data_IF_312370917787
#
_entry.id   IF_312370917787
#
_cell.length_a   1.000
_cell.length_b   1.000
_cell.length_c   1.000
_cell.angle_alpha   90.00
_cell.angle_beta   90.00
_cell.angle_gamma   90.00
#
_symmetry.space_group_name_H-M   'P 1'
#
loop_
_entity.id
_entity.type
_entity.pdbx_description
1 polymer ?
#
# COMPACT_ATOMS: atom_id res chain seq x y z
N UNK A 1 -1.46 -43.75 2.91
CA UNK A 1 -0.94 -43.13 1.30
C UNK A 1 -1.33 -41.25 1.87
N UNK A 2 -0.03 -40.61 2.34
CA UNK A 2 -0.24 -39.56 3.30
C UNK A 2 0.00 -38.65 1.74
N UNK A 3 -1.28 -38.06 1.58
CA UNK A 3 -1.35 -37.10 0.50
C UNK A 3 -0.74 -35.82 0.87
N UNK A 4 0.42 -35.71 -0.07
CA UNK A 4 1.23 -34.69 0.42
C UNK A 4 0.24 -33.39 -0.11
N UNK A 5 0.20 -32.21 1.21
CA UNK A 5 -0.55 -30.85 0.52
C UNK A 5 0.77 -30.32 -0.20
N UNK A 6 0.66 -29.93 -1.50
CA UNK A 6 1.45 -28.93 -2.26
C UNK A 6 1.16 -27.97 -1.58
N UNK A 7 1.97 -27.55 -0.56
CA UNK A 7 2.81 -26.47 -0.31
C UNK A 7 2.74 -24.92 -1.13
N UNK A 8 3.60 -25.62 -2.19
CA UNK A 8 4.33 -24.53 -3.14
C UNK A 8 2.55 -24.49 -4.35
N UNK A 9 2.01 -24.89 -4.84
CA UNK A 9 0.81 -24.60 -5.02
C UNK A 9 -0.07 -23.37 -4.52
N UNK A 10 -0.03 -24.23 -3.04
CA UNK A 10 -1.10 -23.06 -2.37
C UNK A 10 -0.40 -21.79 -1.78
N UNK A 11 0.91 -21.85 -1.74
CA UNK A 11 1.59 -20.59 -1.81
C UNK A 11 0.86 -19.60 -2.70
N UNK A 12 1.71 -20.17 -4.22
CA UNK A 12 1.12 -19.34 -5.52
C UNK A 12 0.05 -19.13 -5.62
N UNK A 13 -1.19 -19.89 -5.20
CA UNK A 13 -2.56 -19.42 -4.94
C UNK A 13 -2.61 -18.27 -4.16
N UNK A 14 -2.35 -18.24 -3.11
CA UNK A 14 -2.53 -16.81 -2.15
C UNK A 14 -1.46 -15.79 -2.53
N UNK A 15 -0.30 -15.69 -3.29
CA UNK A 15 0.27 -14.83 -3.62
C UNK A 15 -0.70 -14.26 -4.92
N UNK A 16 -1.21 -15.25 -5.83
CA UNK A 16 -1.79 -15.26 -7.31
C UNK A 16 -3.24 -14.05 -6.53
N UNK A 17 -3.84 -14.04 -4.82
CA UNK A 17 -4.83 -13.55 -5.01
C UNK A 17 -4.40 -11.95 -4.38
N UNK A 18 -3.10 -11.98 -3.67
CA UNK A 18 -2.50 -11.04 -2.88
C UNK A 18 -2.16 -9.72 -4.41
N UNK A 19 -1.38 -10.52 -5.61
CA UNK A 19 -1.40 -9.28 -6.72
C UNK A 19 -2.49 -9.26 -7.19
N UNK A 20 -3.74 -9.60 -7.20
CA UNK A 20 -4.51 -9.33 -7.81
C UNK A 20 -5.11 -7.53 -6.66
N UNK A 21 -4.69 -8.13 -5.45
CA UNK A 21 -5.00 -6.47 -4.48
C UNK A 21 -3.89 -5.98 -4.16
N UNK A 22 -2.47 -5.67 -4.89
CA UNK A 22 -1.66 -5.11 -5.30
C UNK A 22 -1.48 -3.44 -5.00
N UNK A 23 -2.69 -2.80 -5.46
CA UNK A 23 -3.09 -1.48 -5.23
C UNK A 23 -3.83 -0.97 -3.55
N UNK A 24 -3.87 -1.99 -2.92
CA UNK A 24 -4.44 -2.10 -1.67
C UNK A 24 -3.21 -2.57 -0.33
N UNK A 25 -2.27 -3.78 -1.08
CA UNK A 25 -1.04 -4.57 -0.05
C UNK A 25 -0.07 -4.52 -1.06
N UNK A 26 0.72 -4.21 -0.36
CA UNK A 26 1.99 -4.50 -1.42
C UNK A 26 2.70 -5.47 -0.82
N UNK A 27 4.22 -5.89 -1.43
CA UNK A 27 4.85 -7.09 -1.26
C UNK A 27 6.00 -6.50 0.31
N UNK A 28 6.27 -7.14 1.07
CA UNK A 28 6.91 -7.40 2.06
C UNK A 28 6.75 -6.09 3.12
N UNK A 29 4.90 -5.64 2.88
CA UNK A 29 4.96 -4.82 4.00
C UNK A 29 4.14 -6.01 5.41
N UNK A 30 4.03 -5.27 6.68
CA UNK A 30 3.52 -5.89 8.09
C UNK A 30 2.14 -6.87 7.43
N UNK A 31 1.25 -5.59 7.03
CA UNK A 31 -0.12 -6.10 6.21
C UNK A 31 -0.32 -6.75 5.00
N UNK A 32 1.00 -7.11 4.22
CA UNK A 32 0.92 -8.11 3.49
C UNK A 32 1.41 -9.90 4.17
N UNK A 33 2.29 -9.70 5.00
CA UNK A 33 2.52 -10.81 5.84
C UNK A 33 1.37 -11.27 6.91
N UNK A 34 0.62 -10.72 7.25
CA UNK A 34 -0.26 -10.90 7.80
C UNK A 34 -1.80 -11.42 7.03
N UNK A 35 -1.69 -10.80 6.04
CA UNK A 35 -2.78 -10.88 4.91
C UNK A 35 -2.31 -12.92 4.25
N UNK A 36 -1.08 -12.83 4.45
CA UNK A 36 -0.43 -14.50 3.87
C UNK A 36 -1.06 -15.24 5.05
N UNK A 37 -0.49 -15.28 5.96
CA UNK A 37 -0.87 -15.99 7.35
C UNK A 37 -2.45 -16.48 7.46
N UNK A 38 -3.72 -15.35 7.05
CA UNK A 38 -4.59 -15.16 7.44
C UNK A 38 -5.41 -16.25 6.19
N UNK A 39 -5.04 -15.87 5.27
CA UNK A 39 -5.00 -17.05 3.72
C UNK A 39 -4.65 -18.32 4.34
N UNK A 40 -3.74 -18.26 4.31
CA UNK A 40 -3.70 -19.90 4.65
C UNK A 40 -4.21 -20.20 6.37
N UNK A 41 -4.82 -19.72 7.04
CA UNK A 41 -5.19 -20.39 8.09
C UNK A 41 -7.00 -20.60 7.30
N UNK A 42 -7.44 -19.58 6.61
CA UNK A 42 -8.35 -19.74 5.59
C UNK A 42 -8.74 -21.24 4.83
N UNK A 43 -7.49 -21.20 4.01
CA UNK A 43 -7.33 -22.26 3.89
C UNK A 43 -6.78 -23.82 4.54
N UNK A 44 -6.26 -24.08 5.58
CA UNK A 44 -5.93 -24.96 5.84
C UNK A 44 -7.89 -25.51 6.84
N UNK A 45 -8.48 -24.84 7.17
CA UNK A 45 -10.07 -24.65 7.90
C UNK A 45 -11.02 -25.25 6.10
N UNK A 46 -10.56 -24.79 5.08
CA UNK A 46 -11.56 -25.54 4.36
C UNK A 46 -11.13 -26.36 3.43
N UNK A 47 -9.80 -26.88 3.59
CA UNK A 47 -9.56 -27.87 3.27
C UNK A 47 -9.76 -29.35 4.79
N UNK A 48 -9.59 -28.90 5.84
CA UNK A 48 -9.84 -29.85 6.64
C UNK A 48 -11.33 -30.31 6.31
N UNK A 49 -12.58 -29.23 6.11
CA UNK A 49 -13.81 -29.57 5.91
C UNK A 49 -13.99 -30.35 4.75
N UNK A 50 -13.28 -29.93 3.52
CA UNK A 50 -13.72 -30.60 2.62
C UNK A 50 -11.96 -30.90 1.26
N UNK A 51 -11.42 -31.66 2.05
CA UNK A 51 -10.33 -32.47 1.23
C UNK A 51 -10.50 -32.37 -0.27
N UNK A 52 -11.30 -33.00 -0.72
CA UNK A 52 -11.56 -32.99 -2.04
C UNK A 52 -11.49 -31.33 -3.03
N UNK A 53 -11.37 -30.66 -2.25
CA UNK A 53 -11.13 -29.25 -3.03
C UNK A 53 -9.14 -29.10 -2.97
N UNK A 54 -8.52 -29.82 -2.42
CA UNK A 54 -7.36 -29.13 -2.72
C UNK A 54 -7.09 -29.42 -3.83
N UNK A 55 -6.66 -28.39 -4.68
CA UNK A 55 -6.24 -28.32 -6.28
C UNK A 55 -6.27 -27.03 -6.18
N UNK A 56 -5.17 -26.71 -6.94
CA UNK A 56 -4.03 -25.50 -7.46
C UNK A 56 -5.18 -24.43 -8.29
N UNK A 57 -5.52 -25.24 -9.05
CA UNK A 57 -6.29 -24.84 -10.10
C UNK A 57 -8.28 -24.45 -9.60
N UNK A 58 -8.78 -24.32 -7.94
CA UNK A 58 -9.55 -24.92 -7.73
C UNK A 58 -10.28 -23.32 -7.80
N UNK A 59 -11.01 -22.76 -8.88
CA UNK A 59 -11.97 -21.30 -8.59
C UNK A 59 -12.48 -20.90 -7.21
N UNK A 60 -13.11 -22.09 -6.47
CA UNK A 60 -13.89 -22.33 -5.67
C UNK A 60 -13.37 -21.54 -4.22
N UNK A 61 -11.80 -21.87 -4.44
CA UNK A 61 -10.88 -21.63 -3.45
C UNK A 61 -9.75 -20.17 -3.21
N UNK A 62 -9.68 -20.05 -4.97
CA UNK A 62 -9.65 -18.49 -5.26
C UNK A 62 -10.62 -17.74 -4.82
N UNK A 63 -12.03 -18.02 -4.91
CA UNK A 63 -12.54 -16.81 -4.94
C UNK A 63 -13.37 -16.90 -2.85
N UNK A 64 -12.31 -17.76 -2.49
CA UNK A 64 -13.22 -17.68 -0.61
C UNK A 64 -11.66 -16.82 -0.85
N UNK A 65 -10.85 -17.23 -0.56
CA UNK A 65 -9.61 -16.32 -0.29
C UNK A 65 -9.64 -15.02 -0.37
N UNK A 66 -9.94 -14.49 -2.03
CA UNK A 66 -10.16 -13.15 -2.39
C UNK A 66 -10.89 -12.42 -2.22
N UNK A 67 -12.87 -12.99 -1.70
CA UNK A 67 -13.45 -12.74 -0.87
C UNK A 67 -12.84 -12.29 1.03
N UNK A 68 -12.21 -12.90 1.03
CA UNK A 68 -11.57 -13.17 2.61
C UNK A 68 -10.56 -12.07 2.41
N UNK A 69 -9.53 -11.97 2.07
CA UNK A 69 -8.45 -10.71 1.28
C UNK A 69 -9.76 -9.63 1.69
N UNK A 70 -10.19 -9.32 0.78
CA UNK A 70 -10.97 -8.04 0.74
C UNK A 70 -11.71 -7.83 1.74
N UNK A 71 -12.70 -9.08 2.49
CA UNK A 71 -13.24 -8.09 4.17
C UNK A 71 -11.96 -8.11 5.22
N UNK A 72 -10.74 -8.45 5.24
CA UNK A 72 -9.96 -8.10 6.16
C UNK A 72 -9.10 -6.65 5.93
N UNK A 73 -9.20 -6.30 4.23
CA UNK A 73 -8.57 -4.96 4.37
C UNK A 73 -9.70 -4.08 4.20
N UNK A 74 -10.78 -4.43 4.30
CA UNK A 74 -12.16 -2.85 4.46
C UNK A 74 -12.04 -3.23 6.42
N UNK A 75 -11.53 -3.97 6.85
CA UNK A 75 -11.64 -4.20 8.68
C UNK A 75 -10.66 -3.24 8.73
N UNK A 76 -9.16 -3.87 8.15
CA UNK A 76 -8.40 -2.76 8.39
C UNK A 76 -8.98 -1.13 7.92
N UNK A 77 -9.38 -1.04 7.20
CA UNK A 77 -9.88 0.41 6.57
C UNK A 77 -10.45 1.08 7.81
N UNK A 78 -11.38 -0.13 8.24
CA UNK A 78 -12.45 0.33 9.41
C UNK A 78 -11.61 0.79 10.84
N UNK A 79 -10.84 0.45 10.94
CA UNK A 79 -10.05 -0.23 12.63
C UNK A 79 -9.18 1.46 11.90
N UNK A 80 -8.45 1.66 11.33
CA UNK A 80 -7.95 2.86 10.97
C UNK A 80 -8.52 4.62 10.96
N UNK A 81 -9.96 4.27 10.04
CA UNK A 81 -10.85 5.67 10.69
C UNK A 81 -11.54 5.10 11.56
N UNK A 82 -11.13 4.44 12.59
CA UNK A 82 -12.22 4.61 14.15
C UNK A 82 -10.99 5.18 15.24
N UNK A 83 -10.00 4.58 14.71
CA UNK A 83 -8.46 5.26 15.96
C UNK A 83 -7.88 6.31 15.52
N UNK A 84 -8.81 7.55 14.66
CA UNK A 84 -8.37 8.46 14.70
C UNK A 84 -8.22 8.83 15.77
N UNK A 85 -6.95 9.50 16.43
CA UNK A 85 -7.79 10.35 17.62
C UNK A 85 -8.47 11.79 17.90
N UNK A 86 -9.17 11.62 18.69
CA UNK A 86 -10.37 12.77 18.81
C UNK A 86 -9.84 14.17 19.52
N UNK A 87 -8.14 13.71 19.79
CA UNK A 87 -7.94 14.88 20.52
C UNK A 87 -6.50 15.44 19.81
N UNK A 88 -6.98 16.41 18.78
CA UNK A 88 -6.19 17.10 18.22
C UNK A 88 -5.88 18.39 18.71
N UNK A 89 -5.30 19.11 19.71
CA UNK A 89 -4.99 20.37 20.48
C UNK A 89 -4.88 21.22 19.12
N UNK A 90 -6.05 22.15 18.46
CA UNK A 90 -5.67 22.99 17.59
C UNK A 90 -4.87 23.98 17.95
N UNK A 91 -4.22 24.13 18.49
CA UNK A 91 -2.74 25.27 18.67
C UNK A 91 -1.67 24.67 18.52
N UNK A 92 -1.52 23.54 17.31
CA UNK A 92 -0.41 23.37 16.88
C UNK A 92 -0.72 23.19 15.65
N UNK A 93 -0.92 24.67 14.68
CA UNK A 93 -0.89 25.22 13.19
C UNK A 93 0.49 24.75 12.15
N UNK A 94 -0.04 24.00 11.67
CA UNK A 94 1.07 22.82 10.54
C UNK A 94 0.64 21.82 9.77
N UNK A 95 -0.83 21.96 9.46
CA UNK A 95 -1.18 20.94 8.51
C UNK A 95 -0.74 19.97 7.88
N UNK A 96 -0.85 18.45 8.12
CA UNK A 96 -0.82 17.28 7.23
C UNK A 96 -2.32 16.48 7.80
N UNK A 97 -3.35 16.56 6.87
CA UNK A 97 -4.25 16.60 6.95
C UNK A 97 -3.75 15.02 6.50
N UNK A 98 -4.18 13.67 6.82
CA UNK A 98 -3.75 12.30 6.19
C UNK A 98 -3.91 12.68 4.30
N UNK A 99 -3.01 12.59 3.65
CA UNK A 99 -3.37 12.52 2.28
C UNK A 99 -4.38 10.78 1.89
N UNK A 100 -5.65 11.80 1.60
CA UNK A 100 -6.80 10.87 1.05
C UNK A 100 -6.19 9.74 0.44
N UNK A 101 -6.74 8.33 0.29
CA UNK A 101 -5.53 7.55 -0.02
C UNK A 101 -6.01 7.86 -1.63
N UNK A 102 -6.75 8.42 -2.39
CA UNK A 102 -7.30 8.40 -3.42
C UNK A 102 -6.31 9.52 -4.13
N UNK A 103 -6.36 10.78 -3.38
CA UNK A 103 -5.03 11.74 -3.99
C UNK A 103 -3.55 10.93 -3.37
N UNK A 104 -3.02 10.22 -2.98
CA UNK A 104 -1.75 9.57 -2.77
C UNK A 104 -1.45 8.61 -4.27
N UNK A 105 -3.06 7.91 -4.41
CA UNK A 105 -2.96 7.23 -6.01
C UNK A 105 -2.62 7.85 -7.06
N UNK A 106 -3.17 9.44 -6.91
CA UNK A 106 -3.33 10.54 -7.97
C UNK A 106 -1.92 11.07 -8.04
N UNK A 107 -0.82 11.34 -7.03
CA UNK A 107 0.21 11.51 -6.94
C UNK A 107 1.25 10.43 -7.58
N UNK A 108 0.97 9.41 -6.73
CA UNK A 108 1.80 8.38 -7.29
C UNK A 108 1.94 7.78 -9.13
N UNK A 109 0.66 8.40 -9.40
CA UNK A 109 0.78 8.03 -11.00
C UNK A 109 1.36 9.55 -11.74
N UNK A 110 1.19 10.51 -11.20
CA UNK A 110 2.50 11.41 -11.82
C UNK A 110 3.64 11.36 -11.55
N UNK A 111 3.89 10.56 -10.70
CA UNK A 111 5.72 10.37 -10.46
C UNK A 111 5.86 9.35 -11.20
N UNK A 112 5.55 8.43 -11.28
CA UNK A 112 5.50 7.59 -13.06
C UNK A 112 5.12 8.12 -14.60
N UNK A 113 4.68 9.27 -14.27
CA UNK A 113 5.04 10.08 -15.80
C UNK A 113 6.09 11.24 -16.03
N UNK A 114 7.07 11.11 -14.99
CA UNK A 114 7.93 11.96 -14.71
C UNK A 114 9.60 11.26 -15.20
N UNK A 115 10.00 12.12 -16.32
CA UNK A 115 11.37 11.35 -17.04
C UNK A 115 12.66 11.86 -16.26
N UNK A 116 12.13 13.42 -14.93
CA UNK A 116 13.45 13.07 -14.11
C UNK A 116 13.45 12.37 -12.96
N UNK A 117 13.95 11.71 -12.49
CA UNK A 117 14.57 10.49 -11.48
C UNK A 117 14.41 11.56 -10.15
N UNK A 118 15.05 12.60 -10.13
CA UNK A 118 15.47 13.58 -8.95
C UNK A 118 14.51 14.31 -8.97
N UNK A 119 13.10 14.66 -9.63
CA UNK A 119 12.11 14.86 -9.42
C UNK A 119 10.81 14.29 -8.60
N UNK A 120 11.50 12.94 -9.52
CA UNK A 120 10.71 11.63 -8.68
C UNK A 120 10.77 11.38 -7.25
N UNK A 121 12.08 11.31 -7.02
CA UNK A 121 12.90 11.07 -5.74
C UNK A 121 12.78 12.19 -4.84
N UNK A 122 12.15 13.30 -5.05
CA UNK A 122 11.97 14.45 -4.63
C UNK A 122 10.50 14.61 -4.23
N UNK A 123 9.86 14.12 -4.82
CA UNK A 123 8.00 13.91 -4.66
C UNK A 123 7.65 12.59 -3.89
N UNK A 124 8.65 11.31 -3.97
CA UNK A 124 8.26 10.15 -3.04
C UNK A 124 9.00 10.69 -1.98
N UNK A 125 9.97 11.75 -1.76
CA UNK A 125 9.87 12.05 -0.16
C UNK A 125 8.97 12.85 0.62
N UNK A 126 8.68 13.82 -0.54
CA UNK A 126 7.29 15.05 -0.15
C UNK A 126 6.55 13.81 0.70
N UNK A 127 5.83 12.62 -0.04
CA UNK A 127 4.87 11.75 0.28
C UNK A 127 5.25 10.99 1.61
N UNK A 128 6.31 10.43 1.48
CA UNK A 128 6.89 9.49 2.17
C UNK A 128 6.85 10.23 3.72
N UNK A 129 7.06 11.31 4.41
CA UNK A 129 7.80 12.12 5.28
C UNK A 129 7.34 13.12 5.40
N UNK A 130 5.55 12.88 5.23
CA UNK A 130 4.55 14.23 5.28
C UNK A 130 5.17 15.59 6.32
N UNK A 131 5.63 15.33 7.29
CA UNK A 131 6.09 15.84 8.57
C UNK A 131 7.54 16.52 8.96
N UNK A 132 8.10 16.27 8.05
CA UNK A 132 9.80 15.96 8.30
C UNK A 132 9.65 17.94 7.14
N UNK A 133 10.87 18.65 8.31
CA UNK A 133 11.27 19.67 7.85
C UNK A 133 12.07 19.73 6.37
N UNK A 134 12.36 20.41 5.64
CA UNK A 134 12.71 20.58 4.49
C UNK A 134 14.36 20.84 4.71
N UNK A 135 14.79 21.00 5.68
CA UNK A 135 16.22 21.02 6.05
C UNK A 135 17.08 19.56 5.78
N UNK A 136 15.84 18.66 6.79
CA UNK A 136 16.42 17.50 6.60
C UNK A 136 16.11 16.22 5.63
N UNK A 137 15.14 16.84 4.74
CA UNK A 137 14.53 16.75 2.86
C UNK A 137 15.86 16.47 2.73
N UNK A 138 16.30 18.15 2.32
CA UNK A 138 17.52 18.64 1.56
C UNK A 138 19.03 17.46 2.10
N UNK A 139 19.25 17.22 2.92
CA UNK A 139 20.17 16.12 3.20
C UNK A 139 20.21 15.05 2.88
N UNK A 140 18.61 14.15 3.36
CA UNK A 140 18.65 13.14 2.50
C UNK A 140 18.52 13.06 1.10
N UNK A 141 18.39 13.67 0.44
CA UNK A 141 17.97 13.71 -0.90
C UNK A 141 19.27 14.18 -2.08
N UNK A 142 20.84 14.36 -0.33
CA UNK A 142 22.09 15.03 -1.08
C UNK A 142 21.69 16.48 -1.84
N UNK A 143 20.54 17.31 -1.62
CA UNK A 143 21.04 18.05 -2.35
C UNK A 143 21.24 19.92 -1.57
N UNK A 144 21.63 21.10 -2.75
CA UNK A 144 21.80 21.81 -2.34
C UNK A 144 21.06 22.69 -1.84
N UNK A 145 20.62 23.52 -1.10
CA UNK A 145 19.31 24.26 -0.36
C UNK A 145 19.08 25.10 -1.70
N UNK A 146 19.73 25.69 -2.74
CA UNK A 146 19.53 26.46 -4.21
C UNK A 146 18.31 25.40 -4.81
N UNK A 147 19.23 24.07 -5.18
CA UNK A 147 18.95 23.37 -5.75
C UNK A 147 17.46 22.58 -5.55
N UNK A 148 17.37 22.61 -4.21
CA UNK A 148 15.51 21.68 -3.62
C UNK A 148 14.68 22.98 -3.23
N UNK A 149 14.91 24.19 -3.48
CA UNK A 149 13.92 25.18 -3.28
C UNK A 149 13.70 25.14 -5.10
N UNK A 150 14.35 24.65 -5.94
CA UNK A 150 13.93 24.94 -7.32
C UNK A 150 13.04 23.84 -7.98
N UNK A 151 13.72 22.77 -7.19
CA UNK A 151 12.90 21.79 -7.94
C UNK A 151 11.43 21.34 -7.19
N UNK A 152 11.77 22.07 -5.86
CA UNK A 152 10.15 22.03 -4.68
C UNK A 152 8.91 22.92 -5.68
N UNK A 153 9.92 24.16 -6.75
CA UNK A 153 8.82 24.82 -6.92
C UNK A 153 8.23 24.37 -8.49
N UNK A 154 9.07 23.36 -9.41
CA UNK A 154 8.99 22.60 -10.07
C UNK A 154 7.78 21.62 -9.99
N UNK A 155 7.93 20.89 -8.79
CA UNK A 155 7.42 19.38 -8.35
C UNK A 155 5.98 20.19 -8.06
N UNK A 156 5.70 21.58 -7.34
CA UNK A 156 4.63 22.23 -6.83
C UNK A 156 3.67 22.51 -8.21
N UNK A 157 4.05 23.08 -9.28
CA UNK A 157 3.68 23.68 -10.31
C UNK A 157 3.16 22.30 -11.60
N UNK A 158 4.06 21.14 -11.43
CA UNK A 158 2.97 20.04 -11.88
C UNK A 158 2.27 19.45 -11.51
N UNK A 159 2.26 19.00 -10.13
CA UNK A 159 1.43 18.82 -9.29
C UNK A 159 -0.20 19.26 -9.47
N UNK A 160 0.49 20.81 -9.16
CA UNK A 160 -0.73 21.79 -9.73
C UNK A 160 -1.75 21.70 -11.52
N UNK A 161 -0.25 21.29 -11.60
CA UNK A 161 -1.16 21.51 -13.62
C UNK A 161 -2.17 19.30 -13.56
N UNK A 162 -1.12 18.66 -13.19
CA UNK A 162 -1.92 17.31 -12.99
C UNK A 162 -3.39 17.38 -12.03
N UNK A 163 -3.32 18.06 -11.35
CA UNK A 163 -4.38 17.97 -10.44
C UNK A 163 -6.03 19.16 -11.21
N UNK A 164 -5.67 19.84 -12.61
CA UNK A 164 -6.55 20.63 -13.06
C UNK A 164 -6.88 20.13 -14.15
N UNK A 165 -5.77 18.69 -14.88
CA UNK A 165 -6.43 17.86 -15.97
C UNK A 165 -7.01 16.71 -15.68
#
# INVERSE_FOLDING_TARGET
MTNGVDYMAFERLIHGVLKRKRSQVRPKTALYEDLVQELWIVLIKELALRPNQAAEKNLNLYILLFSRAADYLKKERRSLLRNVPTEIDERILGVSEPVAPEMELTLLALIERMEDSTMQGLLNDLLSFQGERHHERRKRLNMSRATYYRKLAVVRQMVKNFLKD
#
